data_IF_980866999713
#
_entry.id   IF_980866999713
#
_cell.length_a   1.000
_cell.length_b   1.000
_cell.length_c   1.000
_cell.angle_alpha   90.00
_cell.angle_beta   90.00
_cell.angle_gamma   90.00
#
_symmetry.space_group_name_H-M   'P 1'
#
loop_
_entity.id
_entity.type
_entity.pdbx_description
1 polymer ?
#
# COMPACT_ATOMS: atom_id res chain seq x y z
N UNK A 1 -11.38 -8.46 5.09
CA UNK A 1 -10.16 -8.12 4.72
C UNK A 1 -9.60 -7.04 5.32
N UNK A 2 -8.40 -7.07 6.66
CA UNK A 2 -7.77 -6.43 7.02
C UNK A 2 -7.24 -5.26 6.77
N UNK A 3 -6.88 -5.44 5.66
CA UNK A 3 -6.35 -4.13 3.93
C UNK A 3 -7.20 -3.93 3.43
N UNK A 4 -7.36 -2.32 2.62
CA UNK A 4 -8.25 -2.45 1.55
C UNK A 4 -7.51 -1.18 0.97
N UNK A 5 -7.94 -1.66 -0.91
CA UNK A 5 -7.44 -0.78 -1.63
C UNK A 5 -8.21 0.89 -0.97
N UNK A 6 -6.82 1.17 -1.15
CA UNK A 6 -6.91 3.03 -0.71
C UNK A 6 -6.69 3.20 0.80
N UNK A 7 -6.46 2.40 1.75
CA UNK A 7 -6.20 2.53 2.92
C UNK A 7 -4.97 3.16 2.98
N UNK A 8 -4.77 4.03 3.70
CA UNK A 8 -3.70 4.80 4.16
C UNK A 8 -2.69 4.76 5.67
N UNK A 9 -1.80 4.07 5.39
CA UNK A 9 -1.11 3.24 6.57
C UNK A 9 0.00 3.81 7.07
N UNK A 10 0.31 3.94 8.42
CA UNK A 10 1.56 4.24 9.23
C UNK A 10 2.21 3.29 9.21
N UNK A 11 3.54 2.85 8.70
CA UNK A 11 4.30 1.61 8.46
C UNK A 11 5.53 2.10 9.39
N UNK A 12 6.61 1.36 9.72
CA UNK A 12 7.92 1.20 10.40
C UNK A 12 8.14 -0.44 10.45
N UNK A 13 9.45 -0.18 10.57
CA UNK A 13 10.08 -1.95 10.74
C UNK A 13 11.36 -1.55 11.83
N UNK A 14 12.02 -2.08 12.70
CA UNK A 14 12.32 -1.78 13.45
C UNK A 14 14.03 -2.29 13.05
N UNK A 15 15.00 -1.16 13.34
CA UNK A 15 16.32 -1.47 12.40
C UNK A 15 17.50 -2.63 13.17
N UNK A 16 17.31 -3.81 12.36
CA UNK A 16 17.58 -5.03 12.71
C UNK A 16 19.18 -5.11 11.91
N UNK A 17 20.16 -5.41 12.59
CA UNK A 17 21.88 -5.68 12.27
C UNK A 17 21.45 -6.97 11.24
N UNK A 18 22.64 -6.35 10.58
CA UNK A 18 23.00 -7.14 9.74
C UNK A 18 24.32 -7.02 8.45
N UNK A 19 24.85 -8.13 7.77
CA UNK A 19 26.45 -7.18 6.90
C UNK A 19 25.99 -6.56 5.44
N UNK A 20 26.86 -5.84 4.92
CA UNK A 20 26.68 -5.56 3.87
C UNK A 20 27.88 -6.84 2.91
N UNK A 21 27.16 -7.29 1.95
CA UNK A 21 27.17 -8.34 1.27
C UNK A 21 28.07 -7.72 -0.30
N UNK A 22 27.75 -6.92 -0.83
CA UNK A 22 27.95 -6.30 -2.36
C UNK A 22 27.65 -4.21 -2.38
N UNK A 23 28.56 -3.56 -2.96
CA UNK A 23 28.13 -2.29 -3.03
C UNK A 23 28.32 -2.29 -4.60
N UNK A 24 27.37 -1.48 -5.55
CA UNK A 24 27.97 -0.85 -6.60
C UNK A 24 27.25 0.40 -6.74
N UNK A 25 27.35 1.30 -7.97
CA UNK A 25 27.26 2.78 -7.95
C UNK A 25 25.56 3.00 -7.73
N UNK A 26 24.73 2.03 -8.35
CA UNK A 26 23.36 2.24 -7.36
C UNK A 26 22.83 1.53 -6.34
N UNK A 27 23.27 0.34 -5.78
CA UNK A 27 22.61 -0.60 -4.79
C UNK A 27 23.76 -0.79 -3.88
N UNK A 28 23.41 -0.69 -2.75
CA UNK A 28 24.43 -1.90 -1.50
C UNK A 28 23.15 -3.12 -1.31
N UNK A 29 24.09 -4.11 -1.38
CA UNK A 29 23.90 -5.71 -1.16
C UNK A 29 23.65 -5.73 0.48
N UNK A 30 22.98 -6.20 0.61
CA UNK A 30 23.25 -6.63 2.40
C UNK A 30 22.27 -8.19 2.48
N UNK A 31 22.94 -9.17 3.52
CA UNK A 31 22.09 -10.17 3.78
C UNK A 31 20.67 -9.45 4.61
N UNK A 32 19.57 -10.26 4.25
CA UNK A 32 18.70 -9.79 4.36
C UNK A 32 18.33 -10.55 6.13
N UNK A 33 18.03 -9.82 6.99
CA UNK A 33 18.23 -10.76 8.21
C UNK A 33 16.20 -11.55 8.79
N UNK A 34 15.37 -10.99 7.81
CA UNK A 34 14.66 -11.14 8.36
C UNK A 34 13.69 -12.88 7.46
N UNK A 35 14.06 -13.00 6.50
CA UNK A 35 14.03 -14.29 5.31
C UNK A 35 15.39 -15.33 5.50
N UNK A 36 14.77 -16.43 5.38
CA UNK A 36 15.20 -17.90 4.74
C UNK A 36 15.29 -18.38 3.85
N UNK A 37 16.45 -18.80 2.93
CA UNK A 37 16.49 -19.66 2.38
C UNK A 37 15.30 -20.41 2.01
N UNK A 38 14.22 -20.68 1.13
CA UNK A 38 13.26 -21.95 0.82
C UNK A 38 13.83 -22.95 0.14
N UNK A 39 14.30 -23.71 0.85
CA UNK A 39 15.57 -24.83 0.10
C UNK A 39 14.23 -25.82 -1.04
N UNK A 40 12.93 -25.85 -0.54
CA UNK A 40 11.67 -26.03 -1.64
C UNK A 40 11.23 -25.21 -2.69
N UNK A 41 11.65 -24.18 -2.86
CA UNK A 41 11.17 -23.42 -3.88
C UNK A 41 11.82 -24.35 -5.23
N UNK A 42 11.33 -24.78 -6.02
CA UNK A 42 11.27 -25.07 -6.94
C UNK A 42 11.69 -23.75 -8.53
N UNK A 43 10.69 -22.83 -8.47
CA UNK A 43 10.90 -21.81 -9.55
C UNK A 43 11.41 -20.39 -9.40
N UNK A 44 12.05 -20.58 -7.65
CA UNK A 44 12.44 -19.27 -7.73
C UNK A 44 13.89 -19.81 -6.85
N UNK A 45 15.20 -19.16 -6.89
CA UNK A 45 16.34 -19.31 -6.00
C UNK A 45 16.46 -18.39 -5.60
N UNK A 46 16.25 -17.86 -4.53
CA UNK A 46 16.69 -16.48 -3.50
C UNK A 46 18.52 -16.80 -3.24
N UNK A 47 19.39 -15.92 -2.97
CA UNK A 47 20.52 -15.89 -2.74
C UNK A 47 20.69 -15.67 -0.95
N UNK A 48 19.82 -14.97 -0.09
CA UNK A 48 19.70 -14.61 0.92
C UNK A 48 20.39 -13.49 0.81
N UNK A 49 20.33 -11.87 -0.15
CA UNK A 49 20.68 -11.02 -0.06
C UNK A 49 19.53 -10.49 -1.01
N UNK A 50 19.32 -8.87 -0.23
CA UNK A 50 18.53 -7.71 -0.59
C UNK A 50 19.53 -6.55 -1.12
N UNK A 51 19.05 -6.29 -2.38
CA UNK A 51 19.20 -4.59 -2.76
C UNK A 51 18.56 -3.92 -2.71
N UNK A 52 19.19 -2.72 -1.80
CA UNK A 52 18.75 -1.29 -1.44
C UNK A 52 19.34 -0.12 -2.29
N UNK A 53 18.42 0.69 -2.68
CA UNK A 53 19.18 2.19 -3.45
C UNK A 53 20.15 2.71 -2.72
N UNK A 54 21.00 3.29 -3.14
CA UNK A 54 21.93 4.14 -2.41
C UNK A 54 21.36 5.68 -2.86
N UNK A 55 20.99 6.08 -3.96
CA UNK A 55 20.24 7.32 -4.15
C UNK A 55 19.14 7.90 -4.11
N UNK A 56 18.12 6.90 -3.88
CA UNK A 56 17.08 7.42 -3.15
C UNK A 56 16.60 7.48 -1.94
N UNK A 57 16.87 8.76 -1.54
CA UNK A 57 16.32 9.18 0.24
C UNK A 57 14.66 8.53 0.62
N UNK A 58 13.83 8.55 -0.43
CA UNK A 58 12.75 8.19 -0.09
C UNK A 58 13.06 6.67 -0.24
N UNK A 59 13.70 5.52 -0.46
CA UNK A 59 13.83 4.24 -0.24
C UNK A 59 12.81 3.86 0.76
N UNK A 60 11.80 2.54 0.65
CA UNK A 60 10.97 2.72 2.03
C UNK A 60 12.20 1.69 2.90
N UNK A 61 13.00 0.84 2.49
CA UNK A 61 13.98 0.22 3.84
C UNK A 61 15.62 1.30 3.33
N UNK A 62 15.72 1.94 4.63
CA UNK A 62 16.94 2.28 4.78
C UNK A 62 17.95 1.69 5.27
N UNK A 63 18.96 2.00 5.49
CA UNK A 63 20.18 1.42 6.39
C UNK A 63 20.84 2.40 7.73
N UNK A 64 21.29 2.29 8.43
CA UNK A 64 22.04 2.91 9.56
C UNK A 64 23.34 2.36 9.49
N UNK A 65 24.48 3.05 9.26
CA UNK A 65 24.73 4.12 8.95
C UNK A 65 24.39 3.81 6.88
N UNK A 66 24.03 5.34 6.29
CA UNK A 66 23.29 5.42 5.20
C UNK A 66 23.89 4.76 4.24
N UNK A 67 23.10 4.37 3.12
CA UNK A 67 23.85 3.62 2.27
C UNK A 67 25.00 3.80 1.35
N UNK A 68 24.75 5.29 1.37
CA UNK A 68 25.91 5.95 0.53
C UNK A 68 27.52 5.43 1.29
N UNK A 69 27.56 5.89 2.74
CA UNK A 69 28.71 5.24 3.21
C UNK A 69 29.66 4.09 3.53
N UNK A 70 28.46 2.94 3.26
CA UNK A 70 28.29 1.78 3.53
C UNK A 70 29.86 1.25 2.05
N UNK A 71 30.20 0.09 2.67
CA UNK A 71 31.25 -0.95 1.91
C UNK A 71 31.15 -2.15 2.32
N UNK A 72 31.65 -3.12 1.18
CA UNK A 72 31.41 -4.58 1.46
C UNK A 72 32.36 -5.26 2.97
N UNK A 73 31.02 -6.07 3.66
CA UNK A 73 31.66 -6.17 4.75
C UNK A 73 31.58 -5.51 6.16
N UNK A 74 30.96 -4.47 5.57
CA UNK A 74 31.21 -3.32 7.00
C UNK A 74 29.34 -3.90 7.65
N UNK A 75 29.08 -3.89 8.88
CA UNK A 75 28.06 -4.48 9.47
C UNK A 75 27.60 -2.43 9.62
N UNK A 76 26.06 -2.82 9.47
CA UNK A 76 25.00 -1.70 9.21
C UNK A 76 23.47 -2.26 10.10
N UNK A 77 22.91 -1.49 10.30
CA UNK A 77 21.08 -2.00 10.65
C UNK A 77 20.22 -1.39 9.32
N UNK A 78 19.28 -2.07 9.15
CA UNK A 78 18.28 -2.20 8.10
C UNK A 78 17.02 -2.10 8.81
N UNK A 79 16.08 -1.40 8.45
CA UNK A 79 15.05 -1.10 9.01
C UNK A 79 14.00 -0.19 7.95
N UNK A 80 12.93 0.50 8.70
CA UNK A 80 11.31 1.22 7.95
C UNK A 80 11.67 2.37 9.04
N UNK A 81 11.84 3.52 9.40
CA UNK A 81 11.63 4.93 9.91
C UNK A 81 10.20 4.79 9.85
N UNK A 82 8.94 5.34 11.14
CA UNK A 82 7.62 5.57 11.21
C UNK A 82 7.50 6.14 9.78
N UNK A 83 6.78 5.84 8.60
CA UNK A 83 5.91 6.58 7.47
C UNK A 83 4.83 6.75 7.05
N UNK A 84 4.31 7.43 6.66
CA UNK A 84 2.90 7.17 5.55
C UNK A 84 2.85 6.48 4.23
N UNK A 85 2.28 5.72 4.16
CA UNK A 85 1.98 4.74 2.63
C UNK A 85 0.59 5.13 2.53
N UNK A 86 0.10 4.47 1.25
CA UNK A 86 -1.28 4.17 0.81
C UNK A 86 -1.09 3.11 0.38
N UNK A 87 -2.43 1.85 0.41
CA UNK A 87 -1.90 0.99 -0.55
C UNK A 87 -3.13 1.31 -2.17
N UNK A 88 -2.33 0.72 -3.01
CA UNK A 88 -2.89 1.02 -4.55
C UNK A 88 -3.83 -0.61 -5.19
N UNK A 89 -3.31 -1.66 -4.26
CA UNK A 89 -3.34 -2.92 -4.59
C UNK A 89 -3.06 -4.07 -3.72
N UNK A 90 -3.69 -4.75 -3.40
CA UNK A 90 -4.02 -6.14 -2.24
C UNK A 90 -4.55 -7.41 -3.25
N UNK A 91 -3.02 -8.14 -3.02
CA UNK A 91 -2.90 -9.60 -3.68
C UNK A 91 -3.08 -10.83 -2.21
N UNK A 92 -4.12 -11.71 -2.38
CA UNK A 92 -4.53 -12.37 -1.38
C UNK A 92 -3.69 -13.92 -2.68
N UNK A 93 -3.28 -14.78 -1.58
CA UNK A 93 -2.54 -16.24 -2.31
C UNK A 93 -2.87 -17.17 -1.35
N UNK A 94 -3.71 -18.05 -1.92
CA UNK A 94 -3.86 -19.61 -1.66
C UNK A 94 -3.95 -20.45 -2.89
N UNK A 95 -2.47 -21.18 -2.44
CA UNK A 95 -1.90 -21.47 -1.60
C UNK A 95 -0.79 -20.55 -1.51
N UNK A 96 -0.07 -20.43 -0.16
CA UNK A 96 1.00 -19.11 -0.04
C UNK A 96 1.80 -19.18 -1.25
N UNK A 97 2.22 -17.97 -1.91
CA UNK A 97 3.16 -17.58 -2.82
C UNK A 97 5.03 -18.22 -2.78
N UNK A 98 4.99 -19.07 -3.70
CA UNK A 98 6.61 -19.23 -3.24
C UNK A 98 7.79 -18.13 -4.07
N UNK A 99 7.90 -17.60 -3.30
CA UNK A 99 8.64 -16.23 -3.13
C UNK A 99 10.83 -16.85 -3.42
N UNK A 100 10.26 -17.97 -2.92
CA UNK A 100 12.17 -18.61 -2.75
C UNK A 100 13.03 -17.78 -1.69
N UNK A 101 12.15 -17.78 -1.17
CA UNK A 101 12.42 -17.53 0.54
C UNK A 101 11.51 -18.09 2.02
N UNK A 102 11.65 -17.93 2.70
CA UNK A 102 10.71 -18.34 3.83
C UNK A 102 10.64 -17.12 5.01
N UNK A 103 9.42 -17.37 5.44
CA UNK A 103 8.19 -17.44 4.90
C UNK A 103 7.39 -17.16 3.77
N UNK A 104 6.88 -18.08 3.30
CA UNK A 104 5.86 -18.12 1.76
C UNK A 104 4.94 -16.70 2.34
N UNK A 105 4.87 -15.96 1.45
CA UNK A 105 3.60 -14.71 2.03
C UNK A 105 2.22 -15.41 1.33
N UNK A 106 1.32 -15.16 2.05
CA UNK A 106 -0.29 -15.56 1.84
C UNK A 106 -0.60 -14.36 1.09
N UNK A 107 0.00 -13.09 1.36
CA UNK A 107 -0.58 -11.84 1.54
C UNK A 107 0.65 -10.89 0.79
N UNK A 108 0.36 -9.82 -0.31
CA UNK A 108 0.91 -8.83 -0.86
C UNK A 108 0.18 -7.59 -0.91
N UNK A 109 0.68 -6.09 -0.34
CA UNK A 109 0.30 -5.19 -0.51
C UNK A 109 1.22 -4.44 -1.07
N UNK A 110 1.12 -3.81 -2.61
CA UNK A 110 1.74 -2.63 -3.26
C UNK A 110 1.29 -1.39 -3.19
N UNK A 111 2.05 -0.57 -2.43
CA UNK A 111 2.03 0.93 -1.44
C UNK A 111 2.61 1.77 -2.26
N UNK A 112 2.31 2.64 -2.66
CA UNK A 112 2.55 4.33 -2.58
C UNK A 112 3.37 5.28 -1.79
N UNK A 113 4.47 5.88 -1.97
CA UNK A 113 4.54 6.73 -0.37
C UNK A 113 3.88 7.66 -0.49
N UNK A 114 4.01 8.64 1.16
CA UNK A 114 3.20 9.97 1.19
C UNK A 114 3.55 10.87 -0.48
N UNK A 115 2.65 11.75 -0.83
CA UNK A 115 2.75 12.57 -1.62
C UNK A 115 2.86 11.53 -2.85
N UNK A 116 2.78 10.59 -3.79
CA UNK A 116 2.74 9.73 -4.70
C UNK A 116 1.47 9.49 -4.91
N UNK A 117 0.70 9.69 -5.86
CA UNK A 117 -0.37 9.57 -6.52
C UNK A 117 -0.63 8.60 -7.80
N UNK A 118 -1.52 7.33 -7.81
CA UNK A 118 -1.61 6.36 -8.57
C UNK A 118 -1.89 7.00 -9.69
N UNK A 119 -0.49 6.53 -10.53
CA UNK A 119 -0.55 6.78 -12.21
C UNK A 119 -1.13 5.26 -12.54
N UNK A 120 -2.33 5.31 -13.09
CA UNK A 120 -2.99 4.66 -14.19
C UNK A 120 -2.21 3.98 -15.21
N UNK A 121 -1.18 5.10 -16.09
CA UNK A 121 -0.58 4.90 -16.88
C UNK A 121 1.16 3.99 -16.81
N UNK A 122 1.11 3.99 -15.60
CA UNK A 122 2.82 3.55 -15.40
C UNK A 122 2.52 1.73 -15.38
N UNK A 123 3.59 1.05 -16.04
CA UNK A 123 3.30 -0.09 -16.04
C UNK A 123 3.88 -0.98 -14.60
N UNK A 124 4.86 -0.10 -14.09
CA UNK A 124 5.42 -0.26 -12.08
C UNK A 124 5.27 0.94 -11.72
N UNK A 125 4.93 0.70 -10.86
CA UNK A 125 4.94 1.82 -9.81
C UNK A 125 4.76 1.01 -8.03
N UNK A 126 5.01 1.91 -7.35
CA UNK A 126 4.88 1.43 -5.66
C UNK A 126 6.11 0.44 -5.66
N UNK A 127 5.92 -0.25 -4.36
CA UNK A 127 7.29 -1.57 -3.93
C UNK A 127 5.99 -2.11 -2.84
N UNK A 128 5.97 -3.90 -3.25
CA UNK A 128 5.34 -4.31 -2.64
C UNK A 128 5.65 -5.16 -1.22
N UNK A 129 4.93 -5.21 -0.07
CA UNK A 129 5.01 -5.16 0.68
C UNK A 129 4.59 -6.48 1.53
N UNK A 130 4.71 -7.77 2.45
CA UNK A 130 4.35 -8.70 2.56
C UNK A 130 4.24 -9.16 4.45
N UNK A 131 2.98 -8.23 4.78
CA UNK A 131 2.90 -8.18 6.21
C UNK A 131 2.95 -9.73 6.56
N UNK A 132 3.06 -10.95 6.34
CA UNK A 132 2.97 -12.19 6.63
C UNK A 132 4.15 -12.70 6.29
N UNK A 133 5.32 -11.93 5.38
CA UNK A 133 6.36 -12.34 4.67
C UNK A 133 7.54 -12.31 5.35
N UNK A 134 7.51 -12.16 6.83
CA UNK A 134 8.18 -12.64 7.83
C UNK A 134 9.30 -10.98 8.09
N UNK A 135 9.01 -9.87 7.33
CA UNK A 135 9.48 -8.53 7.80
C UNK A 135 8.46 -8.21 9.50
N UNK A 136 9.11 -8.19 10.19
CA UNK A 136 8.64 -7.20 11.23
C UNK A 136 8.17 -5.68 11.38
N UNK A 137 6.94 -6.28 10.03
CA UNK A 137 6.28 -4.58 10.10
C UNK A 137 5.55 -4.13 11.22
N UNK A 138 5.44 -2.66 11.81
CA UNK A 138 4.05 -2.32 12.18
C UNK A 138 3.56 -1.35 11.50
N UNK A 139 2.04 -1.87 11.13
CA UNK A 139 1.26 -1.09 9.86
C UNK A 139 0.04 -1.08 11.47
N UNK A 140 -0.10 0.70 11.28
CA UNK A 140 -1.49 1.11 11.80
C UNK A 140 -2.18 1.66 10.69
N UNK A 141 -3.20 1.63 10.22
CA UNK A 141 -4.93 2.34 10.10
C UNK A 141 -4.69 3.90 9.99
N UNK A 142 -4.45 4.59 9.22
CA UNK A 142 -4.56 5.86 9.76
C UNK A 142 -5.72 6.47 8.98
N UNK A 143 -6.08 6.00 8.12
CA UNK A 143 -7.45 6.53 7.12
C UNK A 143 -7.96 5.23 6.05
N UNK A 144 -9.38 5.33 5.89
CA UNK A 144 -10.09 4.43 5.31
C UNK A 144 -10.70 5.19 4.21
N UNK A 145 -10.66 5.03 2.94
CA UNK A 145 -11.81 5.93 2.39
C UNK A 145 -12.75 5.17 2.81
N UNK A 146 -14.24 6.03 2.15
CA UNK A 146 -15.20 5.12 2.03
C UNK A 146 -15.24 3.89 3.27
N UNK A 147 -14.97 4.20 3.95
CA UNK A 147 -15.09 2.94 5.49
C UNK A 147 -16.44 2.40 5.93
N UNK A 148 -17.50 2.99 5.31
CA UNK A 148 -19.00 2.64 5.49
C UNK A 148 -19.01 2.47 4.12
N UNK A 149 -18.77 1.59 3.12
CA UNK A 149 -18.91 0.44 2.33
C UNK A 149 -17.63 -0.83 2.16
N UNK A 150 -18.27 -1.64 1.68
CA UNK A 150 -17.79 -2.95 1.21
C UNK A 150 -17.89 -2.64 -0.30
N UNK A 151 -16.53 -3.14 -1.08
CA UNK A 151 -16.19 -3.54 -2.27
C UNK A 151 -17.37 -4.78 -2.86
N UNK A 152 -18.33 -4.28 -4.03
CA UNK A 152 -19.14 -4.95 -4.73
C UNK A 152 -20.55 -4.56 -4.05
N UNK A 153 -20.73 -3.25 -3.02
CA UNK A 153 -21.55 -2.83 -2.82
C UNK A 153 -22.81 -2.09 -3.70
N UNK A 154 -23.87 -2.47 -4.24
CA UNK A 154 -24.56 -1.33 -4.68
C UNK A 154 -25.74 -0.58 -3.82
N UNK A 155 -25.22 1.14 -4.57
CA UNK A 155 -26.10 2.25 -3.71
C UNK A 155 -26.73 2.78 -4.96
N UNK A 156 -27.81 3.02 -4.10
CA UNK A 156 -28.40 4.55 -5.18
C UNK A 156 -27.95 5.84 -4.60
N UNK A 157 -27.58 6.66 -5.39
CA UNK A 157 -27.14 8.36 -5.19
C UNK A 157 -28.17 9.01 -5.06
N UNK A 158 -28.45 10.57 -4.66
CA UNK A 158 -29.01 11.06 -4.54
C UNK A 158 -30.16 11.58 -5.92
N UNK A 159 -29.91 11.20 -7.25
CA UNK A 159 -30.68 11.36 -7.85
C UNK A 159 -31.21 10.21 -8.80
N UNK A 160 -31.57 9.07 -7.45
CA UNK A 160 -32.08 7.78 -7.73
C UNK A 160 -31.01 7.17 -8.68
N UNK A 161 -29.83 7.36 -9.45
CA UNK A 161 -29.25 6.57 -10.14
C UNK A 161 -28.23 5.22 -9.03
N UNK A 162 -28.13 4.44 -9.81
CA UNK A 162 -27.89 3.24 -9.44
C UNK A 162 -26.15 2.72 -9.67
N UNK A 163 -25.13 2.85 -9.05
CA UNK A 163 -24.01 2.66 -9.10
C UNK A 163 -23.22 1.08 -8.14
N UNK A 164 -22.41 0.82 -8.68
CA UNK A 164 -21.50 -0.49 -7.87
C UNK A 164 -20.51 0.07 -7.48
N UNK A 165 -19.79 0.18 -6.19
CA UNK A 165 -18.62 0.24 -5.69
C UNK A 165 -17.51 -0.50 -5.67
N UNK A 166 -16.30 -0.49 -6.63
CA UNK A 166 -15.80 -1.86 -6.79
C UNK A 166 -14.23 -1.00 -5.93
N UNK A 167 -14.42 0.23 -5.49
CA UNK A 167 -13.34 0.95 -4.64
C UNK A 167 -13.25 2.58 -4.56
N UNK A 168 -12.09 3.04 -4.12
CA UNK A 168 -12.19 4.35 -3.42
C UNK A 168 -11.77 5.17 -5.04
N UNK A 169 -11.29 4.74 -5.93
CA UNK A 169 -11.44 5.28 -7.39
C UNK A 169 -12.22 4.61 -8.17
N UNK A 170 -13.28 3.37 -8.35
CA UNK A 170 -13.80 2.71 -9.19
C UNK A 170 -15.17 2.67 -8.63
N UNK A 171 -15.71 3.44 -9.52
CA UNK A 171 -17.30 3.59 -9.74
C UNK A 171 -17.48 3.12 -10.85
N UNK A 172 -18.91 2.54 -10.87
CA UNK A 172 -19.66 1.73 -12.07
C UNK A 172 -21.07 1.83 -12.15
N UNK A 173 -21.36 2.85 -13.18
CA UNK A 173 -22.96 3.42 -13.28
C UNK A 173 -23.54 2.13 -13.95
N UNK A 174 -24.63 1.96 -13.37
CA UNK A 174 -25.58 0.73 -14.35
C UNK A 174 -26.27 0.83 -15.71
N UNK A 175 -26.29 2.61 -15.56
CA UNK A 175 -26.93 2.82 -16.60
C UNK A 175 -25.24 3.07 -17.70
N UNK A 176 -24.53 3.09 -17.46
CA UNK A 176 -22.89 3.09 -18.38
C UNK A 176 -22.93 4.14 -18.59
N UNK A 177 -23.25 5.55 -17.63
CA UNK A 177 -22.28 6.97 -17.80
C UNK A 177 -21.39 6.68 -17.36
N UNK A 178 -20.20 7.69 -17.70
CA UNK A 178 -19.20 7.71 -16.43
C UNK A 178 -19.58 8.76 -15.21
N UNK A 179 -18.51 9.09 -14.21
CA UNK A 179 -18.42 9.86 -13.20
C UNK A 179 -18.42 9.06 -11.76
N UNK A 180 -19.32 9.91 -11.01
CA UNK A 180 -19.10 9.52 -9.63
C UNK A 180 -20.46 9.90 -8.56
N UNK A 181 -20.43 8.95 -7.68
CA UNK A 181 -22.47 9.28 -7.26
C UNK A 181 -22.49 10.44 -6.56
N UNK A 182 -23.64 10.79 -6.47
CA UNK A 182 -24.29 12.34 -6.30
C UNK A 182 -24.55 11.84 -4.19
N UNK A 183 -24.27 12.36 -3.55
CA UNK A 183 -24.68 11.89 -2.12
C UNK A 183 -25.64 12.76 -1.62
N UNK A 184 -26.32 12.36 -0.59
CA UNK A 184 -26.47 11.23 0.21
C UNK A 184 -26.62 9.76 -0.76
N UNK A 185 -25.91 8.63 -0.25
CA UNK A 185 -26.15 7.44 -0.77
C UNK A 185 -27.16 6.53 -0.20
N UNK A 186 -27.98 5.98 -0.81
CA UNK A 186 -28.76 4.49 -0.08
C UNK A 186 -28.17 3.30 -0.62
N UNK A 187 -27.91 1.94 0.68
CA UNK A 187 -27.64 0.83 0.20
C UNK A 187 -28.66 0.64 -0.47
N UNK A 188 -28.79 -0.05 -1.90
CA UNK A 188 -29.53 -1.39 -2.36
C UNK A 188 -29.41 -2.83 -2.10
N UNK A 189 -28.02 -3.46 -2.41
CA UNK A 189 -27.76 -4.61 -1.75
C UNK A 189 -25.69 -4.49 -1.71
N UNK A 190 -26.02 -5.04 -0.64
CA UNK A 190 -24.51 -5.26 -0.17
C UNK A 190 -24.66 -5.67 1.29
N UNK A 191 -23.29 -5.64 1.69
CA UNK A 191 -22.58 -6.02 2.67
C UNK A 191 -22.51 -4.90 3.94
N UNK A 192 -22.56 -3.71 3.73
CA UNK A 192 -22.29 -2.79 4.18
C UNK A 192 -23.85 -2.60 5.23
N UNK A 193 -23.69 -1.88 6.33
CA UNK A 193 -24.85 -1.34 7.10
C UNK A 193 -25.62 -0.31 6.25
N UNK A 194 -27.36 -0.39 5.85
CA UNK A 194 -27.47 0.79 5.29
C UNK A 194 -27.68 1.95 6.33
N UNK A 195 -27.97 2.17 7.61
CA UNK A 195 -28.07 2.96 8.48
C UNK A 195 -26.72 3.72 8.40
N UNK A 196 -25.51 2.76 8.72
CA UNK A 196 -24.09 3.63 8.60
C UNK A 196 -23.85 4.39 6.92
N UNK A 197 -24.34 3.61 6.30
CA UNK A 197 -23.64 4.46 4.34
C UNK A 197 -24.93 5.63 4.52
N UNK A 198 -25.80 5.76 5.29
CA UNK A 198 -27.14 7.06 5.16
C UNK A 198 -26.55 7.98 5.92
N UNK A 199 -26.32 7.43 6.88
CA UNK A 199 -25.49 8.60 8.28
C UNK A 199 -24.40 8.92 7.90
N UNK A 200 -23.14 8.53 6.95
CA UNK A 200 -21.87 9.24 6.21
C UNK A 200 -22.14 9.83 5.69
N UNK A 201 -23.11 9.75 4.75
CA UNK A 201 -23.37 10.80 3.41
C UNK A 201 -24.20 11.18 3.41
N UNK A 202 -25.21 11.60 4.10
CA UNK A 202 -26.14 12.39 4.63
C UNK A 202 -25.37 13.96 4.72
N UNK A 203 -23.97 14.18 4.82
CA UNK A 203 -23.47 15.66 4.52
C UNK A 203 -22.26 14.93 3.60
N UNK A 204 -21.62 15.99 3.00
CA UNK A 204 -20.39 15.98 2.34
C UNK A 204 -20.25 15.42 1.22
N UNK A 205 -20.31 14.93 -0.08
CA UNK A 205 -19.47 14.92 -0.92
C UNK A 205 -18.46 13.51 -1.20
N UNK A 206 -18.62 12.92 -2.04
CA UNK A 206 -17.33 11.83 -3.02
C UNK A 206 -16.01 13.05 -3.20
N UNK A 207 -16.48 14.09 -3.30
CA UNK A 207 -14.79 15.35 -3.65
C UNK A 207 -14.36 15.63 -2.35
N UNK A 208 -15.13 15.38 -0.99
CA UNK A 208 -14.74 16.17 -0.52
C UNK A 208 -14.44 14.72 0.81
N UNK A 209 -14.46 13.51 0.71
CA UNK A 209 -13.77 12.43 1.03
C UNK A 209 -12.31 12.31 0.74
N UNK A 210 -12.28 12.16 -1.32
CA UNK A 210 -10.87 12.26 -2.01
C UNK A 210 -10.01 13.10 -1.45
N UNK A 211 -10.73 14.25 -1.10
CA UNK A 211 -9.69 15.16 -0.38
C UNK A 211 -9.19 15.04 0.50
N UNK A 212 -10.05 14.71 1.97
CA UNK A 212 -10.24 13.85 3.07
C UNK A 212 -8.43 12.17 3.00
N UNK A 213 -8.73 11.97 1.87
CA UNK A 213 -8.07 10.88 1.52
C UNK A 213 -6.74 11.59 1.43
N UNK A 214 -6.51 12.00 0.13
CA UNK A 214 -4.99 12.92 -0.56
C UNK A 214 -4.48 13.79 0.95
N UNK A 215 -5.22 14.40 1.23
CA UNK A 215 -4.93 14.83 2.83
C UNK A 215 -3.53 13.68 3.64
N UNK A 216 -4.57 12.70 4.15
CA UNK A 216 -4.18 11.15 4.62
C UNK A 216 -2.75 11.25 3.90
N UNK A 217 -2.77 10.47 2.90
CA UNK A 217 -1.73 9.99 2.14
C UNK A 217 -0.51 11.26 1.24
N UNK A 218 -0.64 11.91 2.53
CA UNK A 218 0.34 13.12 1.91
C UNK A 218 0.20 14.32 0.41
N UNK A 219 -0.90 13.76 0.12
CA UNK A 219 -0.68 14.08 -1.64
C UNK A 219 -1.56 16.09 -1.57
N UNK A 220 -1.32 16.79 -0.58
CA UNK A 220 -1.74 18.01 -0.88
C UNK A 220 -1.29 18.79 -1.69
N UNK A 221 -1.91 19.44 -2.90
CA UNK A 221 -2.16 20.65 -4.05
C UNK A 221 -0.79 21.36 -3.22
N UNK A 222 0.94 21.57 -3.64
CA UNK A 222 1.24 22.43 -3.73
C UNK A 222 0.75 23.96 -3.92
N UNK A 223 -0.25 24.27 -2.94
CA UNK A 223 -0.11 25.98 -2.60
C UNK A 223 1.00 26.67 -2.07
N UNK A 224 2.29 26.46 -2.77
CA UNK A 224 3.61 26.88 -2.41
C UNK A 224 4.33 27.39 -3.44
N UNK A 225 3.81 28.12 -4.86
CA UNK A 225 4.93 28.45 -5.58
C UNK A 225 4.20 29.44 -6.24
N UNK A 226 3.97 30.77 -4.96
CA UNK A 226 4.24 32.23 -6.18
C UNK A 226 4.71 33.44 -4.74
#
# INVERSE_FOLDING_TARGET
MIYRVGDVLRISCPFTPTVVTGVDEAYVSVRWPWWEIDPDAEGVRWNGEVALCRADPDELYITDPASPLLAPGDTCRVGIPARIIHLIEVHEYEPPQETGWLPRPSLSLLVLRAGEAPDAAAEFQGTSIEPDGGVPFTLELVFRPYAFLEVGDDVADAAGRAWRFDGPWTWAAYDGAGGVPVWPLALLIGGADPAAVAAATATGSHEAEVTRWRRAAGLQDDARSR
#
